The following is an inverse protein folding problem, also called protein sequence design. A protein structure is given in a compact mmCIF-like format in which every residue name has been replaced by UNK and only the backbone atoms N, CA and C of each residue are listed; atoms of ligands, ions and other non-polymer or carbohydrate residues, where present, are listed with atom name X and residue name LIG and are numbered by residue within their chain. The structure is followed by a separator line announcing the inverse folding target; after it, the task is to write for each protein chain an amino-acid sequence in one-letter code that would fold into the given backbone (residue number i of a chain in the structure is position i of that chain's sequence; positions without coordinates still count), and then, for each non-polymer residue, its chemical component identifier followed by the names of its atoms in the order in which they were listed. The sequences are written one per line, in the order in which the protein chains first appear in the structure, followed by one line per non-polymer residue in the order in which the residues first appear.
data_IF_073803320501
#
_entry.id   IF_073803320501
#
_cell.length_a   1.000
_cell.length_b   1.000
_cell.length_c   1.000
_cell.angle_alpha   90.00
_cell.angle_beta   90.00
_cell.angle_gamma   90.00
#
_symmetry.space_group_name_H-M   'P 1'
#
loop_
_entity.id
_entity.type
_entity.pdbx_description
1 polymer ?
#
# COMPACT_ATOMS: atom_id res chain seq x y z
N UNK A 1 35.10 13.51 -8.31
CA UNK A 1 34.63 12.34 -8.83
C UNK A 1 34.24 11.13 -8.70
N UNK A 2 32.94 11.04 -8.49
CA UNK A 2 32.38 10.03 -7.76
C UNK A 2 32.20 8.61 -9.00
N UNK A 3 33.31 7.80 -9.32
CA UNK A 3 33.50 6.73 -9.60
C UNK A 3 32.13 5.50 -9.92
N UNK A 4 30.49 5.63 -10.13
CA UNK A 4 29.80 4.98 -10.37
C UNK A 4 29.94 3.95 -11.25
N UNK A 5 31.38 2.94 -10.91
CA UNK A 5 31.55 1.83 -11.42
C UNK A 5 31.41 0.28 -10.57
N UNK A 6 29.68 0.17 -9.86
CA UNK A 6 29.89 -1.19 -9.46
C UNK A 6 28.31 -1.30 -9.92
N UNK A 7 28.40 -1.59 -11.04
CA UNK A 7 27.98 -2.67 -12.33
C UNK A 7 27.74 -4.01 -11.32
N UNK A 8 27.07 -3.94 -10.52
CA UNK A 8 26.74 -5.47 -9.33
C UNK A 8 26.27 -6.21 -10.67
N UNK A 9 26.76 -6.94 -11.02
CA UNK A 9 25.63 -8.63 -11.48
C UNK A 9 24.68 -8.66 -10.87
N UNK A 10 23.30 -8.54 -11.54
CA UNK A 10 21.91 -8.61 -10.80
C UNK A 10 22.24 -10.28 -10.17
N UNK A 11 22.83 -10.75 -8.86
CA UNK A 11 22.16 -12.12 -8.58
C UNK A 11 20.56 -12.19 -8.90
N UNK A 12 20.06 -12.98 -9.34
CA UNK A 12 18.92 -12.99 -9.43
C UNK A 12 18.26 -13.29 -8.41
N UNK A 13 18.11 -12.44 -7.44
CA UNK A 13 17.23 -12.98 -5.71
C UNK A 13 15.96 -13.33 -6.28
N UNK A 14 15.46 -14.70 -6.68
CA UNK A 14 14.15 -14.70 -7.04
C UNK A 14 13.19 -14.30 -5.85
N UNK A 15 13.24 -14.07 -4.75
CA UNK A 15 12.64 -13.64 -3.66
C UNK A 15 12.40 -12.36 -3.45
N UNK A 16 12.82 -11.48 -4.41
CA UNK A 16 13.11 -9.92 -3.97
C UNK A 16 12.10 -9.49 -4.83
N UNK A 17 11.18 -10.27 -5.23
CA UNK A 17 10.08 -9.61 -5.86
C UNK A 17 8.83 -9.64 -4.47
N UNK A 18 9.04 -11.20 -4.06
CA UNK A 18 7.86 -11.28 -3.07
C UNK A 18 8.29 -10.66 -2.00
N UNK A 19 9.70 -10.30 -1.47
CA UNK A 19 9.65 -9.59 -0.62
C UNK A 19 9.14 -7.86 -0.61
N UNK A 20 9.55 -7.55 -1.57
CA UNK A 20 8.73 -6.09 -2.00
C UNK A 20 7.60 -6.06 -2.41
N UNK A 21 6.83 -7.20 -2.91
CA UNK A 21 5.36 -7.40 -3.11
C UNK A 21 4.43 -7.18 -0.97
N UNK A 22 5.41 -8.19 -0.15
CA UNK A 22 4.85 -8.31 1.07
C UNK A 22 5.06 -6.95 1.68
N UNK A 23 6.15 -6.17 1.29
CA UNK A 23 6.36 -4.71 2.30
C UNK A 23 5.00 -3.54 1.58
N UNK A 24 4.42 -3.75 -0.11
CA UNK A 24 4.19 -2.69 -0.46
C UNK A 24 2.24 -3.50 0.33
N UNK A 25 2.05 -4.38 0.12
CA UNK A 25 0.95 -4.63 0.98
C UNK A 25 0.75 -4.93 2.45
N UNK A 26 1.58 -5.22 3.04
CA UNK A 26 1.86 -4.41 4.31
C UNK A 26 1.24 -3.00 4.68
N UNK A 27 1.76 -1.93 3.97
CA UNK A 27 1.63 -0.37 4.14
C UNK A 27 0.57 -0.12 3.25
N UNK A 28 -0.31 -0.79 2.40
CA UNK A 28 -1.69 -0.70 1.65
C UNK A 28 -2.63 -0.95 3.44
N UNK A 29 -2.12 -2.20 3.86
CA UNK A 29 -3.31 -2.36 5.04
C UNK A 29 -2.87 -1.63 6.37
N UNK A 30 -1.73 -1.18 6.66
CA UNK A 30 -1.53 -0.29 7.44
C UNK A 30 -2.57 0.95 6.75
N UNK A 31 -2.54 1.78 6.01
CA UNK A 31 -3.24 2.84 5.56
C UNK A 31 -4.98 2.61 5.62
N UNK A 32 -5.05 1.97 4.94
CA UNK A 32 -6.46 1.27 4.82
C UNK A 32 -7.37 0.99 5.91
N UNK A 33 -6.47 0.60 6.71
CA UNK A 33 -6.77 0.05 8.06
C UNK A 33 -7.36 1.38 8.82
N UNK A 34 -6.23 2.48 8.95
CA UNK A 34 -6.12 4.00 9.22
C UNK A 34 -7.70 4.47 8.62
N UNK A 35 -7.84 4.48 7.58
CA UNK A 35 -9.22 4.78 6.60
C UNK A 35 -10.39 4.56 7.50
N UNK A 36 -10.72 3.16 7.67
CA UNK A 36 -11.73 2.07 8.42
C UNK A 36 -11.54 2.59 9.66
N UNK A 37 -10.98 2.94 10.02
CA UNK A 37 -10.66 3.29 12.22
C UNK A 37 -11.33 4.62 12.23
N UNK A 38 -11.33 5.48 10.56
CA UNK A 38 -11.56 6.74 10.62
C UNK A 38 -12.62 7.05 10.42
N UNK A 39 -12.97 6.06 9.48
CA UNK A 39 -15.02 6.12 8.56
C UNK A 39 -15.86 5.53 9.75
N UNK A 40 -15.15 4.53 11.12
CA UNK A 40 -16.05 3.75 11.95
C UNK A 40 -16.06 4.55 13.13
N UNK A 41 -15.14 5.50 13.55
CA UNK A 41 -15.60 7.02 14.40
C UNK A 41 -16.70 7.89 13.74
N UNK A 42 -16.35 8.24 12.32
CA UNK A 42 -17.19 9.19 11.65
C UNK A 42 -18.66 8.91 11.84
N UNK A 43 -18.78 7.11 11.32
CA UNK A 43 -20.32 6.85 12.04
C UNK A 43 -20.83 6.75 12.79
N UNK A 44 -20.15 6.43 14.11
CA UNK A 44 -20.47 6.57 15.48
C UNK A 44 -20.76 7.98 15.86
N UNK A 45 -20.42 9.21 15.42
CA UNK A 45 -20.69 9.76 15.70
C UNK A 45 -22.13 10.41 15.05
N UNK A 46 -22.41 10.39 13.88
CA UNK A 46 -23.45 11.07 13.17
C UNK A 46 -24.19 9.71 13.27
N UNK A 47 -23.91 8.73 14.22
CA UNK A 47 -25.22 7.89 14.92
C UNK A 47 -25.86 7.07 13.84
N UNK A 48 -24.64 6.58 12.97
CA UNK A 48 -25.54 5.47 11.82
C UNK A 48 -24.74 4.34 12.34
N UNK A 49 -25.79 3.55 12.39
CA UNK A 49 -25.55 1.56 12.95
C UNK A 49 -24.94 1.29 11.87
N UNK A 50 -24.24 1.38 11.06
CA UNK A 50 -24.07 0.52 9.85
C UNK A 50 -22.77 -0.39 10.27
N UNK A 51 -22.01 -0.26 11.10
CA UNK A 51 -21.08 -1.18 11.53
C UNK A 51 -21.24 -1.73 13.35
N UNK A 52 -22.74 -1.63 13.80
CA UNK A 52 -22.92 -1.88 14.85
C UNK A 52 -23.03 -3.48 14.99
N UNK A 53 -22.85 -4.54 14.10
CA UNK A 53 -22.20 -5.60 14.68
C UNK A 53 -21.11 -6.14 13.84
N UNK A 54 -20.37 -6.84 14.82
CA UNK A 54 -18.93 -7.52 15.35
C UNK A 54 -19.15 -7.79 13.35
N UNK A 55 -19.97 -8.93 13.59
CA UNK A 55 -19.75 -9.73 11.69
C UNK A 55 -19.83 -8.85 10.72
N UNK A 56 -20.30 -7.63 10.52
CA UNK A 56 -19.68 -6.78 9.74
C UNK A 56 -18.98 -6.23 9.59
N UNK A 57 -18.32 -6.02 10.66
CA UNK A 57 -16.75 -5.19 10.99
C UNK A 57 -16.24 -6.12 10.51
N UNK A 58 -15.98 -7.45 10.63
CA UNK A 58 -14.96 -8.42 10.26
C UNK A 58 -15.22 -8.63 8.65
N UNK A 59 -16.39 -8.58 8.38
CA UNK A 59 -16.70 -8.67 6.75
C UNK A 59 -15.76 -7.47 5.95
N UNK A 60 -15.69 -6.29 6.78
CA UNK A 60 -15.13 -5.09 5.83
C UNK A 60 -13.69 -5.71 5.88
N UNK A 61 -13.19 -5.84 7.26
CA UNK A 61 -11.36 -5.90 7.39
C UNK A 61 -10.91 -6.77 6.71
N UNK A 62 -11.76 -8.02 6.66
CA UNK A 62 -11.61 -8.96 5.18
C UNK A 62 -11.16 -8.47 3.61
N UNK A 63 -12.69 -7.96 3.49
CA UNK A 63 -12.84 -7.27 2.22
C UNK A 63 -11.88 -6.23 1.66
N UNK A 64 -11.01 -5.33 2.98
CA UNK A 64 -10.59 -4.24 2.80
C UNK A 64 -8.59 -5.37 2.67
N UNK A 65 -8.58 -6.74 3.15
CA UNK A 65 -7.09 -7.23 3.04
C UNK A 65 -7.16 -8.18 1.83
N UNK A 66 -8.53 -8.20 1.22
CA UNK A 66 -8.53 -8.57 -0.38
C UNK A 66 -8.13 -7.94 -1.63
N UNK A 67 -8.74 -7.07 -1.02
CA UNK A 67 -9.20 -5.78 -2.41
C UNK A 67 -7.17 -5.26 -2.00
N UNK A 68 -6.38 -4.87 -0.83
CA UNK A 68 -4.70 -4.69 -0.64
C UNK A 68 -4.18 -5.70 -1.34
N UNK A 69 -4.32 -6.90 -1.16
CA UNK A 69 -3.65 -8.06 -1.77
C UNK A 69 -3.70 -7.60 -3.80
N UNK A 70 -4.93 -7.45 -3.96
CA UNK A 70 -5.64 -7.58 -5.62
C UNK A 70 -4.98 -6.22 -5.97
N UNK A 71 -4.84 -5.19 -5.35
CA UNK A 71 -4.53 -3.93 -5.89
C UNK A 71 -3.09 -3.75 -6.11
N UNK A 72 -2.37 -4.39 -5.02
CA UNK A 72 -0.74 -4.72 -5.03
C UNK A 72 -0.05 -5.91 -5.85
N UNK A 73 -0.61 -6.77 -6.44
CA UNK A 73 -0.47 -7.58 -7.17
C UNK A 73 -0.20 -7.57 -8.44
N UNK A 74 -0.42 -6.18 -8.88
CA UNK A 74 0.09 -5.74 -10.71
C UNK A 74 2.06 -5.14 -10.20
N UNK A 75 2.11 -5.21 -9.43
CA UNK A 75 3.65 -4.76 -9.05
C UNK A 75 4.42 -5.83 -8.36
N UNK A 76 3.63 -6.87 -8.23
CA UNK A 76 4.15 -8.14 -8.35
C UNK A 76 3.81 -8.85 -9.79
N UNK A 77 3.10 -8.72 -10.60
CA UNK A 77 3.27 -9.64 -11.73
C UNK A 77 4.22 -8.55 -12.97
N UNK A 78 4.69 -7.91 -12.68
CA UNK A 78 4.92 -7.08 -13.94
C UNK A 78 6.73 -7.76 -13.51
N UNK A 79 7.08 -8.46 -12.29
CA UNK A 79 8.65 -8.59 -12.13
C UNK A 79 9.64 -7.33 -12.30
N UNK A 80 9.55 -6.06 -12.20
CA UNK A 80 10.13 -5.10 -12.16
C UNK A 80 11.03 -4.87 -11.49
N UNK A 81 11.38 -5.63 -10.52
CA UNK A 81 11.90 -5.15 -8.84
C UNK A 81 13.21 -5.32 -8.84
N UNK A 82 14.36 -3.97 -8.64
CA UNK A 82 15.64 -3.84 -8.59
C UNK A 82 16.04 -4.22 -6.77
N UNK A 83 17.58 -4.80 -6.81
CA UNK A 83 17.87 -4.95 -5.01
C UNK A 83 18.19 -3.76 -5.29
N UNK A 84 18.04 -2.95 -4.58
CA UNK A 84 19.77 -2.22 -3.91
C UNK A 84 20.03 -3.43 -3.04
N UNK A 85 21.82 -3.48 -3.28
CA UNK A 85 22.88 -3.80 -2.88
C UNK A 85 23.20 -3.20 -1.88
N UNK A 86 22.94 -2.17 -1.30
CA UNK A 86 23.96 -2.14 -0.10
C UNK A 86 22.75 -2.57 1.46
N UNK A 87 21.12 -2.32 0.87
CA UNK A 87 19.96 -2.68 2.20
C UNK A 87 19.50 -4.04 1.80
N UNK A 88 19.36 -4.77 0.98
CA UNK A 88 19.13 -6.24 0.35
C UNK A 88 17.21 -5.53 0.82
N UNK A 89 17.52 -4.35 -0.07
CA UNK A 89 16.12 -3.58 -0.27
C UNK A 89 15.38 -4.01 -1.72
N UNK A 90 14.52 -4.61 -2.48
CA UNK A 90 13.86 -4.33 -2.85
C UNK A 90 12.47 -3.40 -3.61
N UNK A 91 12.74 -2.69 -4.32
CA UNK A 91 11.84 -1.61 -5.11
C UNK A 91 11.35 -1.76 -6.53
N UNK A 92 10.67 -0.83 -6.82
CA UNK A 92 10.28 -0.72 -8.08
C UNK A 92 11.35 -0.35 -8.54
N UNK A 93 11.50 -0.52 -9.93
CA UNK A 93 12.52 0.08 -11.00
C UNK A 93 12.02 1.85 -11.43
N UNK A 94 12.96 2.75 -11.22
CA UNK A 94 12.48 3.94 -12.14
C UNK A 94 12.46 4.29 -13.22
N UNK A 95 12.79 3.45 -13.90
CA UNK A 95 12.33 3.21 -15.31
C UNK A 95 11.20 2.73 -15.79
N UNK A 96 10.59 1.92 -14.59
CA UNK A 96 8.76 2.18 -15.09
C UNK A 96 7.91 2.98 -14.05
N UNK A 97 8.03 4.54 -14.44
CA UNK A 97 7.17 5.75 -14.15
C UNK A 97 6.02 5.30 -13.63
N UNK A 98 5.15 4.48 -14.79
CA UNK A 98 3.92 4.12 -14.75
C UNK A 98 3.44 3.38 -13.53
N UNK A 99 4.53 2.66 -13.43
CA UNK A 99 3.96 1.38 -12.03
C UNK A 99 4.83 2.32 -10.44
N UNK A 100 5.34 2.82 -10.55
CA UNK A 100 5.65 4.36 -9.49
C UNK A 100 4.01 5.44 -9.66
N UNK A 101 4.22 5.52 -10.77
CA UNK A 101 2.83 6.48 -10.32
C UNK A 101 1.57 6.17 -9.91
N UNK A 102 1.15 4.40 -10.68
CA UNK A 102 0.25 3.75 -9.60
C UNK A 102 0.33 3.84 -8.50
N UNK A 103 1.47 3.26 -7.77
CA UNK A 103 1.70 2.93 -6.95
C UNK A 103 1.57 4.42 -5.94
N UNK A 104 3.07 4.94 -5.79
CA UNK A 104 2.84 6.62 -5.09
C UNK A 104 1.38 7.28 -5.20
N UNK A 105 0.25 6.67 -6.24
CA UNK A 105 -0.70 7.97 -6.87
C UNK A 105 -1.89 7.28 -6.06
N UNK A 106 -2.34 5.77 -6.14
CA UNK A 106 -3.24 4.99 -6.13
C UNK A 106 -3.20 4.65 -4.25
N UNK A 107 -2.36 3.64 -4.51
CA UNK A 107 -2.04 3.10 -2.70
C UNK A 107 -1.60 4.62 -1.93
N UNK A 108 -0.91 5.40 -1.91
CA UNK A 108 -0.56 6.77 -1.14
C UNK A 108 -1.34 7.85 -1.06
N UNK A 109 -1.39 8.84 -2.12
CA UNK A 109 -1.99 9.53 -2.69
C UNK A 109 -3.53 9.98 -1.74
N UNK A 110 -3.82 9.02 -3.07
CA UNK A 110 -5.30 8.49 -3.15
C UNK A 110 -6.12 8.55 -1.70
N UNK A 111 -5.33 7.44 -0.82
CA UNK A 111 -5.60 7.18 0.52
C UNK A 111 -5.41 8.66 1.71
N UNK A 112 -4.07 9.00 1.41
CA UNK A 112 -4.43 10.31 2.54
C UNK A 112 -5.45 11.34 2.26
N UNK A 113 -5.67 11.49 0.98
CA UNK A 113 -6.82 12.52 0.72
C UNK A 113 -7.80 11.89 1.38
N UNK A 114 -8.39 10.64 0.70
CA UNK A 114 -10.15 9.90 1.64
C UNK A 114 -9.98 10.38 3.06
N UNK A 115 -8.16 9.81 3.66
CA UNK A 115 -8.16 10.13 4.94
C UNK A 115 -8.52 11.74 5.16
N UNK A 116 -7.99 12.57 4.68
CA UNK A 116 -7.81 13.78 5.28
C UNK A 116 -9.39 14.24 5.10
N UNK A 117 -10.04 13.92 4.28
CA UNK A 117 -11.68 14.27 3.65
C UNK A 117 -12.43 13.60 5.12
N UNK A 118 -12.20 12.19 5.12
CA UNK A 118 -12.76 11.75 6.49
C UNK A 118 -12.17 12.43 7.88
N UNK A 119 -11.41 12.69 8.24
CA UNK A 119 -10.61 13.84 9.10
C UNK A 119 -10.93 15.34 9.21
N UNK A 120 -11.69 15.89 8.04
CA UNK A 120 -12.33 16.85 8.15
C UNK A 120 -14.05 16.75 8.21
N UNK A 121 -14.22 15.90 8.00
CA UNK A 121 -15.84 15.48 7.96
C UNK A 121 -15.47 15.71 9.54
N UNK A 122 -14.92 14.93 10.23
CA UNK A 122 -15.16 14.07 11.65
C UNK A 122 -14.83 15.38 12.80
N UNK A 123 -14.00 16.95 11.90
CA UNK A 123 -13.76 18.44 12.94
C UNK A 123 -15.55 18.68 12.79
N UNK A 124 -16.01 18.77 11.93
CA UNK A 124 -17.39 19.36 11.45
C UNK A 124 -18.67 19.02 12.36
#
# INVERSE_FOLDING_TARGET
MLTFDQQSVPTIDSLCPLRAYIHYCSIACVHHSLILQALEKYLKIRRIKFLNSQTRKMTIVLSQWIFDFTLTLPIFLTNNMVKLTIDNLCFISLSRLDLLLYTGGIIYVLSDIVLAVVYRLLVR
#
